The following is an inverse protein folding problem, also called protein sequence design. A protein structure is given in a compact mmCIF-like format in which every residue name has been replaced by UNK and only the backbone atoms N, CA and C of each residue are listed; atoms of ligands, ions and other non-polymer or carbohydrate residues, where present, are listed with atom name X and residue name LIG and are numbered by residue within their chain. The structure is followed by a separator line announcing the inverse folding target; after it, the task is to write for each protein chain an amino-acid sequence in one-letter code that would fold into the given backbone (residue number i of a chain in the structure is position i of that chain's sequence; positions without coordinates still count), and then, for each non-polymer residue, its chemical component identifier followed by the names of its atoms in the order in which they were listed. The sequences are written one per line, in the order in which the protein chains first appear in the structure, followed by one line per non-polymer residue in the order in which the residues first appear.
data_IF_931677270617
#
_entry.id   IF_931677270617
#
_cell.length_a   1.000
_cell.length_b   1.000
_cell.length_c   1.000
_cell.angle_alpha   90.00
_cell.angle_beta   90.00
_cell.angle_gamma   90.00
#
_symmetry.space_group_name_H-M   'P 1'
#
loop_
_entity.id
_entity.type
_entity.pdbx_description
1 polymer ?
#
# COMPACT_ATOMS: atom_id res chain seq x y z
N UNK A 1 9.08 3.24 -12.27
CA UNK A 1 7.65 3.71 -12.62
C UNK A 1 6.58 3.12 -13.22
N UNK A 2 5.55 2.53 -12.87
CA UNK A 2 4.54 1.34 -13.16
C UNK A 2 4.48 1.53 -14.63
N UNK A 3 4.10 0.51 -15.27
CA UNK A 3 3.92 0.36 -16.69
C UNK A 3 1.70 0.43 -16.31
N UNK A 4 0.57 1.05 -16.37
CA UNK A 4 -0.08 0.77 -16.53
C UNK A 4 -0.83 0.64 -18.41
N UNK A 5 -2.05 0.14 -18.34
CA UNK A 5 -2.58 -0.34 -19.20
C UNK A 5 -4.37 0.48 -19.31
N UNK A 6 -4.90 1.22 -20.19
CA UNK A 6 -6.26 1.66 -20.55
C UNK A 6 -7.01 0.56 -21.07
N UNK A 7 -7.72 0.15 -20.36
CA UNK A 7 -8.59 -1.05 -20.99
C UNK A 7 -10.02 -0.11 -21.88
N UNK A 8 -10.60 0.34 -22.60
CA UNK A 8 -11.33 0.98 -23.10
C UNK A 8 -13.07 0.18 -22.55
N UNK A 9 -13.81 0.39 -22.53
CA UNK A 9 -15.03 -0.24 -22.23
C UNK A 9 -15.74 -0.08 -23.60
N UNK A 10 -15.70 0.27 -24.09
CA UNK A 10 -15.81 0.67 -25.97
C UNK A 10 -15.32 -0.62 -26.84
N UNK A 11 -15.98 -1.63 -27.09
CA UNK A 11 -15.54 -3.01 -27.62
C UNK A 11 -14.61 -2.64 -28.80
N UNK A 12 -15.32 -1.49 -29.66
CA UNK A 12 -14.76 -1.23 -31.17
C UNK A 12 -13.31 -0.53 -31.04
N UNK A 13 -12.81 -0.50 -29.46
CA UNK A 13 -11.52 0.82 -29.47
C UNK A 13 -10.30 -0.33 -29.35
N UNK A 14 -8.87 0.08 -28.90
CA UNK A 14 -8.25 -0.63 -28.66
C UNK A 14 -7.52 -0.38 -27.68
N UNK A 15 -6.87 -0.33 -26.44
CA UNK A 15 -6.54 -0.09 -25.29
C UNK A 15 -5.03 0.32 -25.60
N UNK A 16 -4.41 0.73 -24.67
CA UNK A 16 -2.96 1.46 -25.01
C UNK A 16 -2.19 1.57 -23.51
N UNK A 17 -0.90 1.38 -23.62
CA UNK A 17 -0.20 1.47 -22.37
C UNK A 17 0.47 2.91 -22.05
N UNK A 18 0.41 3.35 -20.78
CA UNK A 18 0.74 3.92 -20.64
C UNK A 18 1.93 4.05 -19.08
N UNK A 19 2.50 5.25 -19.24
CA UNK A 19 3.77 5.03 -17.91
C UNK A 19 3.49 6.38 -17.05
N UNK A 20 2.69 7.67 -17.36
CA UNK A 20 2.73 8.40 -16.65
C UNK A 20 1.01 9.26 -16.79
N UNK A 21 0.64 10.22 -16.41
CA UNK A 21 -0.31 11.14 -16.80
C UNK A 21 -0.28 12.02 -17.49
N UNK A 22 0.57 12.42 -18.22
CA UNK A 22 0.61 13.15 -19.18
C UNK A 22 0.27 12.54 -20.41
N UNK A 23 0.83 10.95 -20.43
CA UNK A 23 1.02 10.67 -21.72
C UNK A 23 -0.64 9.54 -21.48
N UNK A 24 -0.79 9.50 -20.75
CA UNK A 24 -2.45 8.87 -20.82
C UNK A 24 -3.01 10.03 -21.25
N UNK A 25 -3.42 11.25 -20.56
CA UNK A 25 -3.93 12.49 -21.25
C UNK A 25 -3.96 12.61 -22.72
N UNK A 26 -2.65 12.89 -22.86
CA UNK A 26 -2.46 13.24 -24.50
C UNK A 26 -2.64 11.58 -25.26
N UNK A 27 -3.07 10.74 -25.11
CA UNK A 27 -3.59 9.70 -25.98
C UNK A 27 -5.13 9.53 -25.68
N UNK A 28 -5.54 9.55 -24.33
CA UNK A 28 -7.19 9.54 -24.47
C UNK A 28 -7.61 10.91 -25.11
N UNK A 29 -7.20 11.92 -25.25
CA UNK A 29 -7.51 12.92 -26.19
C UNK A 29 -7.51 12.67 -27.27
N UNK A 30 -7.00 11.88 -27.87
CA UNK A 30 -7.20 11.40 -29.62
C UNK A 30 -7.48 10.08 -29.65
N UNK A 31 -8.19 9.66 -28.85
CA UNK A 31 -8.43 7.84 -28.75
C UNK A 31 -9.81 8.48 -29.14
N UNK A 32 -9.83 7.23 -30.38
CA UNK A 32 -11.30 7.03 -31.32
C UNK A 32 -11.72 5.44 -31.68
N UNK A 33 -12.60 5.15 -31.75
CA UNK A 33 -13.13 3.90 -31.68
C UNK A 33 -13.00 3.98 -33.31
N UNK A 34 -13.55 2.20 -34.23
CA UNK A 34 -13.57 2.45 -35.25
C UNK A 34 -14.81 3.11 -36.07
N UNK A 35 -15.38 3.93 -35.58
CA UNK A 35 -16.42 4.59 -35.84
C UNK A 35 -16.17 6.38 -35.84
N UNK A 36 -14.94 6.60 -35.43
CA UNK A 36 -14.56 7.85 -35.23
C UNK A 36 -15.02 9.00 -34.15
N UNK A 37 -15.90 7.65 -33.14
CA UNK A 37 -16.52 8.51 -32.02
C UNK A 37 -15.11 8.69 -30.61
N UNK A 38 -15.47 9.51 -29.68
CA UNK A 38 -14.03 9.85 -28.88
C UNK A 38 -14.43 8.97 -27.88
N UNK A 39 -13.28 7.99 -27.43
CA UNK A 39 -13.75 6.89 -26.59
C UNK A 39 -13.28 7.64 -25.14
N UNK A 40 -14.11 7.50 -24.62
CA UNK A 40 -14.38 8.36 -23.00
C UNK A 40 -14.06 7.49 -21.59
N UNK A 41 -14.44 6.46 -21.48
CA UNK A 41 -14.22 5.43 -20.58
C UNK A 41 -13.44 4.78 -20.75
N UNK A 42 -12.39 4.29 -19.40
CA UNK A 42 -11.54 3.53 -19.75
C UNK A 42 -11.38 2.38 -17.95
N UNK A 43 -11.24 0.98 -18.17
CA UNK A 43 -10.80 0.42 -16.86
C UNK A 43 -9.12 0.78 -17.09
N UNK A 44 -8.95 0.75 -15.79
CA UNK A 44 -7.37 1.20 -15.71
C UNK A 44 -6.61 -0.02 -15.19
N UNK A 45 -5.59 -0.60 -15.68
CA UNK A 45 -5.22 -1.95 -15.36
C UNK A 45 -3.21 -1.65 -14.88
N UNK A 46 -3.16 -1.94 -13.56
CA UNK A 46 -1.78 -2.28 -13.78
C UNK A 46 -1.18 -3.58 -14.52
N UNK A 47 0.19 -3.30 -14.96
CA UNK A 47 0.83 -4.30 -15.86
C UNK A 47 2.12 -4.65 -15.71
N UNK A 48 3.16 -3.75 -15.29
CA UNK A 48 4.54 -3.93 -14.73
C UNK A 48 4.73 -2.98 -13.64
N UNK A 49 5.84 -3.56 -13.02
CA UNK A 49 6.11 -2.32 -12.31
C UNK A 49 6.67 -3.49 -10.59
N UNK A 50 7.21 -2.65 -9.58
CA UNK A 50 7.67 -3.13 -8.68
C UNK A 50 6.50 -3.57 -7.51
N UNK A 51 6.82 -4.23 -6.96
CA UNK A 51 5.63 -5.29 -6.23
C UNK A 51 4.93 -4.30 -5.17
N UNK A 52 5.70 -3.28 -4.82
CA UNK A 52 5.10 -2.38 -3.54
C UNK A 52 4.19 -1.79 -4.38
N UNK A 53 5.06 -0.86 -5.63
CA UNK A 53 3.50 -0.28 -6.56
C UNK A 53 2.54 -0.83 -7.21
N UNK A 54 2.73 -2.29 -7.38
CA UNK A 54 1.33 -3.42 -7.50
C UNK A 54 0.03 -3.12 -6.07
N UNK A 55 1.15 -3.50 -5.14
CA UNK A 55 0.24 -3.57 -3.88
C UNK A 55 -0.52 -1.72 -3.77
N UNK A 56 0.26 -0.79 -3.94
CA UNK A 56 -0.09 0.49 -3.62
C UNK A 56 -1.31 0.80 -4.62
N UNK A 57 -1.34 0.00 -6.00
CA UNK A 57 -2.03 0.56 -6.73
C UNK A 57 -3.49 -0.20 -6.73
N UNK A 58 -3.50 -1.30 -6.11
CA UNK A 58 -4.38 -2.37 -5.09
C UNK A 58 -4.82 -1.82 -4.68
N UNK A 59 -4.41 -1.18 -3.16
CA UNK A 59 -4.97 -0.51 -2.26
C UNK A 59 -5.85 0.98 -2.74
N UNK A 60 -4.86 1.41 -3.90
CA UNK A 60 -5.37 2.87 -3.96
C UNK A 60 -6.87 2.79 -4.93
N UNK A 61 -7.26 1.80 -5.65
CA UNK A 61 -8.50 0.99 -5.90
C UNK A 61 -8.11 2.09 -7.72
N UNK A 62 -6.91 2.28 -8.14
CA UNK A 62 -6.44 3.02 -9.31
C UNK A 62 -8.10 3.39 -10.40
N UNK A 63 -7.94 4.20 -10.89
CA UNK A 63 -9.31 4.28 -12.03
C UNK A 63 -8.86 5.74 -12.63
N UNK A 64 -9.82 5.99 -14.03
CA UNK A 64 -9.42 7.32 -14.57
C UNK A 64 -9.36 8.16 -14.11
N UNK A 65 -10.08 8.64 -13.33
CA UNK A 65 -10.33 10.07 -11.99
C UNK A 65 -8.76 10.48 -11.02
N UNK A 66 -8.47 8.91 -10.80
CA UNK A 66 -7.17 8.99 -9.41
C UNK A 66 -5.94 8.79 -9.91
N UNK A 67 -5.97 8.23 -10.97
CA UNK A 67 -4.64 7.83 -11.67
C UNK A 67 -3.62 9.13 -11.44
N UNK A 68 -3.86 10.50 -10.99
CA UNK A 68 -2.93 11.59 -10.96
C UNK A 68 -2.46 11.20 -9.72
N UNK A 69 -2.67 10.94 -8.89
CA UNK A 69 -2.45 10.90 -7.09
C UNK A 69 -1.69 9.42 -7.04
N UNK A 70 -2.00 8.41 -7.61
CA UNK A 70 -1.59 7.13 -8.00
C UNK A 70 0.21 7.30 -8.28
N UNK A 71 0.13 7.93 -9.21
CA UNK A 71 1.87 8.24 -10.02
C UNK A 71 2.67 9.36 -8.79
N UNK A 72 1.65 10.27 -8.73
CA UNK A 72 2.62 11.35 -7.34
C UNK A 72 3.25 10.70 -6.21
N UNK A 73 1.92 9.79 -5.84
CA UNK A 73 2.40 8.66 -4.89
C UNK A 73 3.84 7.98 -4.81
N UNK A 74 3.62 7.33 -6.58
CA UNK A 74 4.70 6.36 -6.57
C UNK A 74 6.08 6.85 -7.08
N UNK A 75 6.16 8.17 -7.07
CA UNK A 75 7.24 9.36 -7.43
C UNK A 75 7.51 9.48 -5.95
N UNK A 76 7.07 9.87 -5.32
CA UNK A 76 7.29 11.15 -4.21
C UNK A 76 7.42 10.11 -2.79
N UNK A 77 6.46 9.34 -2.65
CA UNK A 77 6.40 8.23 -1.18
C UNK A 77 7.48 7.39 -1.35
N UNK A 78 8.12 7.18 -0.58
CA UNK A 78 9.46 5.96 0.28
C UNK A 78 7.93 4.94 0.58
N UNK A 79 9.15 3.73 0.72
CA UNK A 79 8.45 2.31 0.75
C UNK A 79 7.91 2.63 2.04
N UNK A 80 8.22 3.29 3.14
CA UNK A 80 7.39 2.77 4.04
C UNK A 80 5.94 3.87 4.35
N UNK A 81 6.33 4.97 3.56
CA UNK A 81 4.52 5.41 3.41
C UNK A 81 3.91 4.82 2.38
N UNK A 82 4.45 3.75 1.52
CA UNK A 82 3.49 3.34 0.78
C UNK A 82 2.97 1.75 1.62
N UNK A 83 3.45 1.38 2.43
CA UNK A 83 3.41 0.37 3.14
C UNK A 83 2.00 0.84 4.30
N UNK A 84 2.64 1.92 5.02
CA UNK A 84 0.92 2.81 5.53
C UNK A 84 -0.04 2.45 4.94
N UNK A 85 0.15 3.35 3.76
CA UNK A 85 -1.13 3.55 2.80
C UNK A 85 -1.51 1.90 2.91
N UNK A 86 -1.07 1.28 2.33
CA UNK A 86 -1.90 -0.37 1.97
C UNK A 86 -2.21 -0.52 3.03
N UNK A 87 -1.65 -0.54 4.63
CA UNK A 87 -2.83 -1.33 5.76
C UNK A 87 -3.88 -0.56 5.68
N UNK A 88 -3.59 0.73 5.90
CA UNK A 88 -4.50 2.12 6.19
C UNK A 88 -5.73 1.89 5.46
N UNK A 89 -5.69 1.82 4.10
CA UNK A 89 -6.60 1.52 3.46
C UNK A 89 -7.44 0.57 2.81
N UNK A 90 -6.38 -0.13 2.33
CA UNK A 90 -6.36 -1.33 1.89
C UNK A 90 -6.79 -2.94 2.61
N UNK A 91 -6.05 -2.95 3.96
CA UNK A 91 -6.56 -4.26 4.66
C UNK A 91 -7.59 -3.59 5.73
N UNK A 92 -7.55 -1.79 6.79
CA UNK A 92 -8.28 -1.52 7.43
C UNK A 92 -9.26 -0.60 6.82
N UNK A 93 -9.11 -0.32 5.71
CA UNK A 93 -10.65 0.07 4.90
C UNK A 93 -10.89 1.96 4.97
N UNK A 94 -9.37 2.54 5.25
CA UNK A 94 -9.64 3.98 5.72
C UNK A 94 -10.33 4.74 4.48
N UNK A 95 -10.51 5.75 4.46
CA UNK A 95 -11.30 6.54 2.92
C UNK A 95 -9.98 7.62 3.34
N UNK A 96 -9.84 7.89 2.22
CA UNK A 96 -8.88 9.24 1.85
C UNK A 96 -8.96 9.57 0.74
N UNK A 97 -8.93 10.83 0.38
CA UNK A 97 -8.94 11.92 -0.76
C UNK A 97 -7.47 11.69 -1.69
N UNK A 98 -7.70 11.62 -3.03
CA UNK A 98 -6.91 10.91 -3.93
C UNK A 98 -5.52 11.81 -4.14
N UNK A 99 -6.31 13.13 -3.77
CA UNK A 99 -5.46 14.69 -4.50
C UNK A 99 -4.50 15.28 -3.30
N UNK A 100 -5.07 14.53 -1.56
CA UNK A 100 -4.60 15.15 -0.71
C UNK A 100 -4.58 13.89 0.27
N UNK A 101 -3.36 13.57 0.14
CA UNK A 101 -3.25 11.73 1.10
C UNK A 101 -1.93 12.47 1.55
N UNK A 102 -1.82 11.89 2.86
CA UNK A 102 -0.62 12.19 3.83
C UNK A 102 -0.39 10.62 4.85
N UNK A 103 0.43 10.16 4.15
CA UNK A 103 0.23 8.24 5.25
C UNK A 103 0.61 8.45 6.23
N UNK A 104 1.72 10.00 7.20
CA UNK A 104 1.47 10.15 8.52
C UNK A 104 0.31 10.58 9.17
N UNK A 105 -0.99 11.00 8.72
CA UNK A 105 -1.81 10.97 9.50
C UNK A 105 -2.81 9.96 9.41
N UNK A 106 -2.30 8.79 9.04
CA UNK A 106 -2.78 6.95 9.79
C UNK A 106 -2.08 7.04 10.89
N UNK A 107 -3.06 6.72 11.85
CA UNK A 107 -2.83 5.80 13.04
C UNK A 107 -2.05 4.26 12.78
N UNK A 108 -1.24 4.23 12.40
CA UNK A 108 -0.46 2.99 11.66
C UNK A 108 0.66 2.97 12.02
N UNK A 109 1.17 1.82 13.84
CA UNK A 109 2.42 1.85 14.09
C UNK A 109 2.89 0.90 12.98
N UNK A 110 4.30 0.82 12.64
CA UNK A 110 4.51 -0.30 11.62
C UNK A 110 6.15 -1.14 12.11
N UNK A 111 6.28 -2.16 12.60
CA UNK A 111 7.65 -3.32 13.26
C UNK A 111 8.00 -3.96 12.12
N UNK A 112 9.02 -3.46 11.20
CA UNK A 112 9.98 -4.65 10.80
C UNK A 112 10.44 -5.57 11.37
N UNK A 113 10.08 -7.23 12.04
CA UNK A 113 10.02 -8.00 12.59
C UNK A 113 9.48 -9.45 11.91
N UNK A 114 10.09 -10.24 12.02
CA UNK A 114 9.61 -11.47 11.29
C UNK A 114 8.35 -12.39 12.16
N UNK A 115 7.67 -12.11 13.44
CA UNK A 115 6.99 -13.37 14.38
C UNK A 115 6.79 -11.73 15.69
N UNK A 116 5.22 -12.37 16.08
CA UNK A 116 5.25 -12.12 17.32
C UNK A 116 6.13 -11.93 18.28
N UNK A 117 7.22 -13.17 17.99
CA UNK A 117 7.71 -13.26 19.57
C UNK A 117 8.93 -12.41 19.14
N UNK A 118 9.64 -11.98 18.15
CA UNK A 118 10.84 -11.38 17.89
C UNK A 118 9.99 -9.10 18.28
N UNK A 119 8.63 -9.19 18.16
CA UNK A 119 8.04 -8.10 18.40
C UNK A 119 7.62 -8.01 19.61
N UNK A 120 7.39 -9.09 20.41
CA UNK A 120 7.61 -9.56 21.88
C UNK A 120 9.44 -9.03 22.40
N UNK A 121 9.99 -9.52 22.13
CA UNK A 121 11.74 -9.31 22.35
C UNK A 121 11.76 -7.55 22.38
N UNK A 122 11.46 -7.07 20.92
CA UNK A 122 11.98 -5.94 20.89
C UNK A 122 11.14 -4.91 22.26
N UNK A 123 9.77 -5.16 22.01
CA UNK A 123 9.29 -4.64 23.28
C UNK A 123 9.40 -4.90 24.64
N UNK A 124 10.09 -5.71 24.60
CA UNK A 124 10.55 -5.92 26.00
C UNK A 124 12.08 -5.10 26.07
N UNK A 125 12.88 -5.29 25.56
CA UNK A 125 14.26 -4.77 25.12
C UNK A 125 13.90 -3.01 25.02
N UNK A 126 13.19 -2.85 24.54
CA UNK A 126 12.69 -1.06 24.64
C UNK A 126 11.70 -0.67 26.17
N UNK A 127 11.87 -1.69 27.19
CA UNK A 127 11.37 -1.24 28.77
C UNK A 127 10.03 -1.27 28.84
N UNK A 128 9.33 -1.31 27.65
CA UNK A 128 7.68 -1.35 27.59
C UNK A 128 7.14 -1.72 28.81
N UNK A 129 7.93 -2.96 29.65
CA UNK A 129 7.67 -3.56 30.87
C UNK A 129 8.43 -3.60 31.86
N UNK A 130 9.02 -2.27 31.61
CA UNK A 130 10.27 -2.31 32.63
C UNK A 130 11.19 -2.10 32.33
N UNK A 131 12.37 -1.79 33.88
CA UNK A 131 13.68 -2.07 33.46
C UNK A 131 13.82 -3.57 34.22
N UNK A 132 14.19 -4.69 33.45
CA UNK A 132 14.27 -6.28 33.45
C UNK A 132 15.36 -6.02 34.42
N UNK A 133 15.90 -6.86 35.82
CA UNK A 133 16.65 -7.22 36.02
C UNK A 133 17.43 -8.09 35.00
N UNK A 134 18.68 -8.42 34.87
CA UNK A 134 19.59 -9.40 34.09
C UNK A 134 19.32 -10.90 34.47
N UNK A 135 19.28 -11.20 35.48
CA UNK A 135 19.12 -12.38 36.02
C UNK A 135 17.38 -12.86 35.96
N UNK A 136 16.50 -11.98 35.61
CA UNK A 136 15.23 -12.40 35.54
C UNK A 136 14.65 -12.36 33.85
N UNK A 137 15.97 -12.19 32.72
CA UNK A 137 15.83 -12.03 31.41
C UNK A 137 15.14 -13.65 30.94
N UNK A 138 15.83 -14.27 31.12
CA UNK A 138 15.66 -15.68 30.68
C UNK A 138 14.75 -16.12 31.58
N UNK A 139 13.86 -15.63 32.63
CA UNK A 139 12.59 -16.44 32.89
C UNK A 139 11.53 -15.52 32.66
N UNK A 140 11.18 -14.49 31.86
CA UNK A 140 10.20 -14.16 30.80
C UNK A 140 9.67 -15.02 29.75
N UNK A 141 8.40 -15.24 30.08
CA UNK A 141 8.12 -15.89 28.88
C UNK A 141 7.50 -15.20 27.73
N UNK A 142 8.62 -15.06 26.45
CA UNK A 142 8.39 -14.40 25.16
C UNK A 142 7.20 -14.66 24.06
N UNK A 143 6.50 -16.27 24.67
CA UNK A 143 5.90 -16.86 23.74
C UNK A 143 4.44 -16.94 24.31
N UNK A 144 4.47 -16.29 25.82
CA UNK A 144 3.08 -15.42 26.29
C UNK A 144 3.08 -14.41 26.02
N UNK A 145 3.79 -13.57 25.78
CA UNK A 145 3.75 -11.64 25.99
C UNK A 145 3.05 -11.81 24.30
N UNK A 146 4.18 -12.56 23.13
CA UNK A 146 3.93 -12.86 21.70
C UNK A 146 2.18 -12.80 21.89
N UNK A 147 1.67 -14.29 22.31
CA UNK A 147 0.46 -14.53 22.07
C UNK A 147 -0.70 -13.31 22.79
N UNK A 148 -0.17 -12.13 24.24
CA UNK A 148 -0.90 -11.38 24.32
C UNK A 148 -0.97 -10.41 23.02
N UNK A 149 0.07 -10.20 22.93
CA UNK A 149 0.52 -8.81 21.89
C UNK A 149 -0.67 -9.00 20.58
N UNK A 150 -0.84 -10.65 19.80
CA UNK A 150 -1.82 -10.95 18.04
C UNK A 150 -2.76 -10.61 18.88
N UNK A 151 -3.85 -10.38 20.12
CA UNK A 151 -4.69 -9.64 20.27
C UNK A 151 -4.75 -8.22 19.54
N UNK A 152 -3.94 -6.99 19.92
CA UNK A 152 -3.99 -5.78 19.59
C UNK A 152 -3.29 -6.01 18.04
N UNK A 153 -1.94 -6.55 17.45
CA UNK A 153 -0.92 -5.97 16.65
C UNK A 153 -1.28 -7.29 15.55
N UNK A 154 -0.96 -7.11 13.96
CA UNK A 154 -1.46 -8.10 13.18
C UNK A 154 -0.30 -8.43 12.33
N UNK A 155 -0.24 -9.24 11.57
CA UNK A 155 1.28 -9.63 10.76
C UNK A 155 0.61 -9.72 9.24
N UNK A 156 1.16 -9.17 8.54
CA UNK A 156 1.00 -9.28 7.07
C UNK A 156 2.21 -9.20 6.17
N UNK A 157 2.03 -9.51 4.92
CA UNK A 157 3.27 -9.34 3.95
C UNK A 157 2.88 -8.68 3.04
N UNK A 158 3.58 -7.65 2.69
CA UNK A 158 3.26 -6.43 1.68
C UNK A 158 5.01 -6.36 0.70
N UNK A 159 4.59 -6.42 -0.16
CA UNK A 159 5.86 -6.82 -1.19
C UNK A 159 6.58 -7.85 -1.03
N UNK A 160 6.84 -8.81 -0.30
CA UNK A 160 7.63 -9.66 0.17
C UNK A 160 8.22 -9.40 1.64
N UNK A 161 8.00 -8.28 2.14
CA UNK A 161 8.18 -7.93 3.04
C UNK A 161 7.29 -8.49 4.87
N UNK A 162 7.96 -9.23 5.38
CA UNK A 162 6.88 -9.12 6.47
C UNK A 162 6.78 -8.31 7.54
N UNK A 163 5.61 -7.61 7.72
CA UNK A 163 5.59 -6.12 9.04
C UNK A 163 4.67 -6.89 9.94
N UNK A 164 4.93 -6.65 10.71
CA UNK A 164 3.98 -6.38 11.99
C UNK A 164 3.30 -4.69 12.32
N UNK A 165 1.74 -4.61 12.41
CA UNK A 165 0.95 -3.38 12.18
C UNK A 165 0.60 -3.00 13.94
N UNK A 166 -0.01 -2.17 14.34
CA UNK A 166 -0.65 -1.51 15.17
C UNK A 166 -1.78 -0.67 14.34
N UNK A 167 -3.45 -0.87 14.55
CA UNK A 167 -4.24 0.46 13.76
C UNK A 167 -4.74 0.68 14.94
N UNK A 168 -5.38 2.56 15.49
CA UNK A 168 -5.40 2.91 16.34
C UNK A 168 -7.35 3.38 16.15
#
# INVERSE_FOLDING_TARGET
MPQLHAQPYDLDAIGFYFESVEEYQTISKRHMNAHWEPVEEYEILFIDGDDIDCALAKAWGINQANIGGYFAACDEWEDYQKKVFIIAVGEIGYGFDPEDVHPEEFDVDLYHVDSMKELAEQIVGEGLFGDIPEHLERYIDMDAIARDLAHDYTETEIAGERLIYRAG
#
